data_IF_208127240305
#
_entry.id   IF_208127240305
#
_cell.length_a   1.000
_cell.length_b   1.000
_cell.length_c   1.000
_cell.angle_alpha   90.00
_cell.angle_beta   90.00
_cell.angle_gamma   90.00
#
_symmetry.space_group_name_H-M   'P 1'
#
loop_
_entity.id
_entity.type
_entity.pdbx_description
1 polymer ?
#
# COMPACT_ATOMS: atom_id res chain seq x y z
N UNK A 1 0.73 8.54 15.40
CA UNK A 1 0.17 8.77 14.19
C UNK A 1 -0.23 7.25 13.22
N UNK A 2 -1.31 6.96 13.21
CA UNK A 2 -2.00 5.48 11.98
C UNK A 2 -2.10 6.00 10.47
N UNK A 3 -1.12 5.10 9.51
CA UNK A 3 -0.84 5.90 7.97
C UNK A 3 -1.40 4.57 7.48
N UNK A 4 -2.67 4.50 6.92
CA UNK A 4 -2.40 3.32 5.93
C UNK A 4 -2.37 3.90 4.52
N UNK A 5 -1.01 2.57 3.80
CA UNK A 5 -0.24 3.09 2.54
C UNK A 5 -1.19 2.18 1.53
N UNK A 6 -1.64 2.65 0.35
CA UNK A 6 -2.61 1.82 -0.32
C UNK A 6 -1.85 1.49 -1.65
N UNK A 7 -1.79 0.48 -2.23
CA UNK A 7 -1.10 -0.03 -3.14
C UNK A 7 -2.23 -1.01 -3.86
N UNK A 8 -2.86 -0.27 -4.54
CA UNK A 8 -3.34 -0.75 -6.15
C UNK A 8 -2.11 -1.28 -6.88
N UNK A 9 -3.28 -2.79 -7.43
CA UNK A 9 -2.04 -3.49 -8.39
C UNK A 9 -2.88 -4.30 -9.26
N UNK A 10 -2.09 -4.43 -10.24
CA UNK A 10 -2.96 -5.41 -11.39
C UNK A 10 -1.61 -5.84 -11.85
N UNK A 11 -1.07 -7.45 -12.16
CA UNK A 11 -1.06 -8.14 -12.52
C UNK A 11 0.94 -7.80 -12.26
N UNK A 12 1.23 -7.83 -11.47
CA UNK A 12 2.47 -6.98 -10.64
C UNK A 12 3.60 -8.52 -10.02
N UNK A 13 3.49 -9.49 -10.21
CA UNK A 13 3.53 -10.25 -9.77
C UNK A 13 5.65 -10.56 -9.76
N UNK A 14 6.14 -9.22 -10.49
CA UNK A 14 7.28 -9.43 -11.02
C UNK A 14 7.63 -8.44 -9.74
N UNK A 15 7.18 -7.54 -9.03
CA UNK A 15 7.24 -6.05 -8.97
C UNK A 15 6.65 -6.24 -7.31
N UNK A 16 5.57 -6.84 -7.10
CA UNK A 16 4.83 -6.69 -5.58
C UNK A 16 5.83 -7.13 -4.51
N UNK A 17 6.61 -8.19 -4.48
CA UNK A 17 7.33 -8.76 -3.46
C UNK A 17 8.81 -8.02 -3.37
N UNK A 18 9.41 -7.34 -3.94
CA UNK A 18 9.97 -6.22 -3.37
C UNK A 18 9.95 -5.14 -3.47
N UNK A 19 9.03 -4.46 -3.63
CA UNK A 19 8.05 -3.09 -3.29
C UNK A 19 7.76 -3.18 -1.91
N UNK A 20 6.61 -4.64 -1.87
CA UNK A 20 5.98 -4.62 0.00
C UNK A 20 7.44 -4.63 1.02
N UNK A 21 8.44 -5.13 0.27
CA UNK A 21 9.25 -5.70 1.62
C UNK A 21 9.84 -4.65 1.69
N UNK A 22 10.44 -3.82 0.76
CA UNK A 22 11.25 -2.73 0.40
C UNK A 22 10.19 -1.69 1.69
N UNK A 23 9.13 -1.46 1.60
CA UNK A 23 8.21 -0.67 2.18
C UNK A 23 8.46 -0.91 3.72
N UNK A 24 8.08 -2.45 4.12
CA UNK A 24 8.11 -3.22 5.30
C UNK A 24 8.98 -2.38 5.85
N UNK A 25 10.40 -2.87 5.08
CA UNK A 25 12.01 -2.44 6.14
C UNK A 25 12.00 -1.22 6.28
N UNK A 26 11.06 0.05 5.53
CA UNK A 26 11.62 1.01 5.59
C UNK A 26 10.72 1.64 6.97
N UNK A 27 9.76 1.12 6.70
CA UNK A 27 8.73 1.46 7.94
C UNK A 27 9.44 0.77 9.37
N UNK A 28 9.93 -0.36 9.22
CA UNK A 28 10.28 -0.64 10.84
C UNK A 28 11.88 0.46 11.30
N UNK A 29 12.02 1.15 10.43
CA UNK A 29 12.97 2.06 10.92
C UNK A 29 12.00 3.28 11.44
N UNK A 30 10.85 3.49 11.05
CA UNK A 30 10.29 4.43 11.29
C UNK A 30 9.20 4.27 12.83
N UNK A 31 9.74 4.25 13.56
CA UNK A 31 9.14 3.67 14.89
C UNK A 31 7.88 5.03 15.25
N UNK A 32 7.85 5.98 14.85
CA UNK A 32 6.92 6.86 15.13
C UNK A 32 5.88 7.48 14.56
N UNK A 33 5.91 5.86 13.59
CA UNK A 33 4.50 6.35 12.58
C UNK A 33 4.09 4.48 13.01
N UNK A 34 3.06 4.17 13.13
CA UNK A 34 2.23 3.39 12.86
C UNK A 34 0.97 2.91 11.52
N UNK A 35 1.95 2.11 10.87
CA UNK A 35 1.36 2.19 9.49
C UNK A 35 0.87 0.36 8.85
N UNK A 36 -0.21 0.66 8.61
CA UNK A 36 -1.34 -0.40 7.60
C UNK A 36 -0.67 -0.27 5.99
N UNK A 37 -0.77 -1.56 5.55
CA UNK A 37 -0.49 -1.93 4.26
C UNK A 37 -2.03 -2.05 3.75
N UNK A 38 -2.74 -1.21 2.67
CA UNK A 38 -3.33 -2.21 1.98
C UNK A 38 -2.96 -2.51 0.53
N UNK A 39 -3.11 -3.26 0.41
CA UNK A 39 -2.86 -4.09 -0.99
C UNK A 39 -4.48 -3.76 -1.76
N UNK A 40 -4.54 -3.32 -3.02
CA UNK A 40 -5.98 -4.07 -3.60
C UNK A 40 -5.37 -4.51 -5.09
N UNK A 41 -6.29 -5.86 -5.11
CA UNK A 41 -5.85 -6.58 -6.36
C UNK A 41 -6.91 -5.84 -7.78
N UNK A 42 -6.64 -5.18 -8.62
CA UNK A 42 -7.65 -4.88 -9.58
C UNK A 42 -7.99 -5.93 -10.56
N UNK A 43 -8.10 -7.31 -9.78
CA UNK A 43 -8.42 -8.39 -10.68
C UNK A 43 -7.46 -9.00 -11.64
N UNK A 44 -6.34 -8.64 -11.24
CA UNK A 44 -4.71 -9.62 -11.33
C UNK A 44 -5.24 -11.13 -11.96
N UNK A 45 -4.41 -11.73 -13.25
CA UNK A 45 -4.75 -13.00 -13.65
C UNK A 45 -3.58 -13.41 -13.50
N UNK A 46 -3.01 -13.00 -13.15
CA UNK A 46 -1.19 -13.71 -13.06
C UNK A 46 -1.05 -14.22 -10.91
N UNK A 47 0.05 -14.24 -10.95
CA UNK A 47 0.21 -14.86 -9.43
C UNK A 47 0.31 -13.68 -8.63
N UNK A 48 -0.29 -12.89 -9.04
CA UNK A 48 -0.16 -11.52 -7.85
C UNK A 48 -1.76 -11.91 -6.55
N UNK A 49 -2.46 -12.65 -6.77
CA UNK A 49 -3.14 -12.67 -5.22
C UNK A 49 -2.59 -14.02 -4.84
N UNK A 50 -1.84 -14.45 -5.20
CA UNK A 50 -1.03 -15.60 -4.22
C UNK A 50 0.12 -14.90 -3.60
N UNK A 51 1.07 -13.91 -4.20
CA UNK A 51 1.54 -13.31 -3.56
C UNK A 51 1.19 -12.55 -2.54
N UNK A 52 0.47 -11.71 -2.56
CA UNK A 52 -0.65 -11.20 -1.42
C UNK A 52 -0.58 -11.89 -0.13
N UNK A 53 -1.42 -13.05 -0.55
CA UNK A 53 -1.87 -13.92 0.27
C UNK A 53 -0.83 -14.35 1.04
N UNK A 54 0.69 -14.03 0.56
CA UNK A 54 2.10 -14.90 1.42
C UNK A 54 2.57 -13.69 2.16
N UNK A 55 2.49 -12.79 1.32
CA UNK A 55 3.28 -11.43 2.17
C UNK A 55 1.93 -10.93 3.81
N UNK A 56 0.81 -10.94 3.49
CA UNK A 56 0.10 -10.75 4.56
C UNK A 56 0.33 -11.82 5.64
N UNK A 57 0.88 -13.23 4.82
CA UNK A 57 1.17 -14.42 6.10
C UNK A 57 2.26 -14.24 6.62
N UNK A 58 3.10 -13.52 6.43
CA UNK A 58 4.91 -12.73 6.70
C UNK A 58 4.59 -11.39 7.49
N UNK A 59 3.62 -10.24 7.18
CA UNK A 59 3.76 -8.94 7.78
C UNK A 59 2.12 -9.15 8.39
N UNK A 60 1.91 -8.88 9.52
CA UNK A 60 0.73 -8.69 10.53
C UNK A 60 -0.12 -7.45 10.14
N UNK A 61 0.58 -6.13 9.61
CA UNK A 61 0.29 -4.90 9.10
C UNK A 61 -0.04 -5.03 7.33
N UNK A 62 -0.35 -5.94 7.03
CA UNK A 62 -0.48 -6.02 5.89
C UNK A 62 -2.48 -6.32 5.66
N UNK A 63 -3.30 -5.41 5.24
CA UNK A 63 -4.29 -5.99 4.21
C UNK A 63 -4.86 -6.02 3.32
N UNK A 64 -6.04 -7.02 2.91
CA UNK A 64 -5.84 -6.59 1.37
C UNK A 64 -7.75 -6.58 0.36
N UNK A 65 -7.56 -6.48 -0.48
CA UNK A 65 -8.69 -6.45 -1.09
C UNK A 65 -8.84 -6.92 -2.52
N UNK A 66 -9.68 -7.70 -3.06
CA UNK A 66 -9.82 -8.19 -4.27
C UNK A 66 -11.05 -7.66 -5.07
N UNK A 67 -10.89 -6.77 -5.66
CA UNK A 67 -12.00 -6.12 -6.67
C UNK A 67 -12.06 -6.94 -8.14
N UNK A 68 -13.31 -7.06 -8.23
CA UNK A 68 -14.01 -7.99 -9.66
C UNK A 68 -14.24 -7.24 -11.05
N UNK A 69 -13.22 -5.72 -10.67
CA UNK A 69 -13.70 -5.14 -11.61
C UNK A 69 -12.34 -4.20 -11.89
N UNK A 70 -11.73 -4.06 -12.83
CA UNK A 70 -10.80 -2.97 -13.19
C UNK A 70 -10.94 -1.68 -12.78
N UNK A 71 -10.19 -0.44 -11.74
CA UNK A 71 -10.64 0.91 -11.95
C UNK A 71 -9.63 1.10 -10.36
N UNK A 72 -8.54 2.88 -11.03
CA UNK A 72 -8.22 3.13 -9.91
C UNK A 72 -8.77 3.54 -9.00
N UNK A 73 -10.18 4.61 -9.64
CA UNK A 73 -11.16 5.24 -8.44
C UNK A 73 -11.79 4.14 -7.67
N UNK A 74 -12.24 2.93 -8.03
CA UNK A 74 -12.57 1.59 -7.36
C UNK A 74 -11.38 1.55 -6.63
N UNK A 75 -10.23 0.92 -6.71
CA UNK A 75 -9.61 0.78 -5.43
C UNK A 75 -9.43 1.77 -4.39
N UNK A 76 -8.99 2.92 -4.79
CA UNK A 76 -9.39 3.81 -3.71
C UNK A 76 -10.07 4.15 -2.87
N UNK A 77 -11.43 3.97 -3.81
CA UNK A 77 -13.11 4.19 -2.91
C UNK A 77 -13.02 3.09 -2.02
N UNK A 78 -12.76 1.61 -2.38
CA UNK A 78 -13.16 0.49 -1.03
C UNK A 78 -11.86 0.72 -0.57
N UNK A 79 -10.57 1.25 -0.68
CA UNK A 79 -9.51 1.18 0.68
C UNK A 79 -10.14 2.71 1.09
N UNK A 80 -10.41 3.53 0.63
CA UNK A 80 -11.28 4.46 1.92
C UNK A 80 -12.13 4.07 2.83
N UNK A 81 -13.44 4.01 1.92
CA UNK A 81 -14.45 3.08 2.77
C UNK A 81 -13.65 2.10 4.08
N UNK A 82 -12.79 1.45 3.74
CA UNK A 82 -12.45 0.14 4.93
C UNK A 82 -11.13 1.06 5.91
N UNK A 83 -10.78 2.18 5.60
CA UNK A 83 -9.57 3.06 5.95
C UNK A 83 -10.40 3.24 7.85
N UNK A 84 -9.46 2.75 8.84
CA UNK A 84 -9.39 2.98 9.87
C UNK A 84 -8.53 3.93 10.80
N UNK A 85 -7.20 4.13 9.34
CA UNK A 85 -6.31 5.06 10.05
C UNK A 85 -7.00 6.45 9.87
N UNK A 86 -5.53 7.82 10.52
CA UNK A 86 -6.02 8.81 10.86
C UNK A 86 -5.57 9.26 9.22
N UNK A 87 -4.41 8.60 8.63
CA UNK A 87 -4.23 9.05 7.41
C UNK A 87 -4.40 7.90 5.95
N UNK A 88 -4.99 8.47 4.51
CA UNK A 88 -4.36 7.36 3.86
C UNK A 88 -3.82 7.87 2.86
N UNK A 89 -2.88 7.03 2.27
CA UNK A 89 -2.11 7.34 1.49
C UNK A 89 -1.71 6.52 -0.27
N UNK A 90 -1.64 6.70 -1.15
CA UNK A 90 -2.13 6.15 -2.50
C UNK A 90 -0.52 5.68 -3.04
N UNK A 91 -0.35 4.70 -3.12
CA UNK A 91 1.07 4.88 -3.62
C UNK A 91 1.39 3.87 -4.71
N UNK A 92 2.42 4.02 -5.81
CA UNK A 92 2.34 3.18 -7.11
C UNK A 92 3.49 1.86 -6.33
N UNK A 93 3.17 0.72 -6.30
CA UNK A 93 4.11 -0.16 -5.81
C UNK A 93 5.31 -0.39 -6.86
N UNK A 94 5.68 0.28 -8.00
CA UNK A 94 6.78 0.41 -8.65
C UNK A 94 7.79 1.30 -8.04
N UNK A 95 7.24 2.26 -7.15
CA UNK A 95 7.90 3.88 -6.66
C UNK A 95 7.75 3.21 -5.55
N UNK A 96 7.45 2.15 -4.79
CA UNK A 96 8.03 2.02 -3.57
C UNK A 96 9.16 1.21 -3.49
N UNK A 97 9.93 0.97 -4.30
CA UNK A 97 11.47 0.51 -4.27
C UNK A 97 12.31 1.32 -4.41
N UNK A 98 12.34 2.35 -3.97
CA UNK A 98 12.91 3.27 -4.15
C UNK A 98 12.71 4.34 -2.81
N UNK A 99 13.98 4.08 -2.19
CA UNK A 99 13.61 4.80 -0.37
C UNK A 99 13.69 6.22 -0.67
N UNK A 100 14.04 7.41 -1.62
CA UNK A 100 14.16 8.49 -1.64
C UNK A 100 12.45 8.68 -1.75
N UNK A 101 12.05 8.10 -2.69
CA UNK A 101 10.57 8.29 -2.72
C UNK A 101 9.35 7.65 -1.20
N UNK A 102 10.00 6.93 -0.98
CA UNK A 102 9.13 6.47 0.69
C UNK A 102 9.31 7.49 1.25
N UNK A 103 10.69 8.25 1.57
CA UNK A 103 11.28 9.14 2.33
C UNK A 103 10.05 10.72 1.79
N UNK A 104 9.87 10.82 0.93
CA UNK A 104 9.05 11.53 0.38
C UNK A 104 7.66 11.63 0.61
N UNK A 105 7.17 10.19 0.69
CA UNK A 105 5.72 10.28 1.12
C UNK A 105 5.64 10.03 2.32
N UNK A 106 6.03 9.65 3.38
CA UNK A 106 6.31 9.85 4.75
C UNK A 106 6.05 11.75 5.16
N UNK A 107 7.41 12.45 4.75
CA UNK A 107 7.35 13.62 5.13
C UNK A 107 5.98 14.15 4.75
N UNK A 108 5.31 13.81 3.58
CA UNK A 108 3.60 13.68 3.09
C UNK A 108 3.19 13.83 3.90
N UNK A 109 2.70 12.79 4.49
CA UNK A 109 1.78 12.17 5.73
C UNK A 109 2.36 12.78 7.11
N UNK A 110 3.37 13.76 7.40
CA UNK A 110 3.79 14.34 8.45
C UNK A 110 2.66 15.40 8.56
N UNK A 111 2.64 16.05 7.30
CA UNK A 111 1.99 17.26 6.82
C UNK A 111 0.61 17.71 6.68
N UNK A 112 -0.21 16.82 6.56
CA UNK A 112 -1.74 16.12 6.10
C UNK A 112 -2.74 15.05 7.30
N UNK A 113 -3.49 15.42 7.59
CA UNK A 113 -4.34 15.35 8.43
C UNK A 113 -5.80 14.16 8.15
N UNK A 114 -5.60 14.07 6.42
CA UNK A 114 -6.69 13.75 5.44
C UNK A 114 -6.53 12.73 4.26
N UNK A 115 -7.58 12.50 3.52
CA UNK A 115 -6.56 11.33 2.55
C UNK A 115 -5.83 12.12 1.43
N UNK A 116 -4.76 11.36 1.09
CA UNK A 116 -3.78 12.50 0.17
C UNK A 116 -3.83 11.13 -1.06
N UNK A 117 -3.00 11.87 -2.37
CA UNK A 117 -3.09 10.83 -2.98
C UNK A 117 -1.41 11.09 -3.63
N UNK A 118 -0.47 10.50 -3.81
CA UNK A 118 0.66 10.85 -3.71
C UNK A 118 1.30 9.81 -5.12
N UNK A 119 1.78 10.34 -5.78
CA UNK A 119 2.79 9.96 -6.89
C UNK A 119 3.39 9.81 -7.16
#
# INVERSE_FOLDING_TARGET
MKVNIVFPVLDEERRLEKGIRTTEAFLAKRRDIDAVITIVDNGSTDRTPDIIKELADVYSNIEYITLGERGFGLAFREAAKRNRCDIIGYVDVDLSTDIHYLSKVMKAFEKYDDISVIK
#
